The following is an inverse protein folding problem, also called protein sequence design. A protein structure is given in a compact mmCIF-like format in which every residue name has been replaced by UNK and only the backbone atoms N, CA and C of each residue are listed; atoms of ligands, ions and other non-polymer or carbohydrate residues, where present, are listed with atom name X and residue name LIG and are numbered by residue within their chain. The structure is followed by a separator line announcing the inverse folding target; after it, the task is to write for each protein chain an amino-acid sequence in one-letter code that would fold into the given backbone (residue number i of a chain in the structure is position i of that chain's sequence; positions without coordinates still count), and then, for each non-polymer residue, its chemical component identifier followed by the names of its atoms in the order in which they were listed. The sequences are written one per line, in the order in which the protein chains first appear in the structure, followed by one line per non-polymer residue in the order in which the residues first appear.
data_IF_492764755035
#
_entry.id   IF_492764755035
#
_cell.length_a   1.000
_cell.length_b   1.000
_cell.length_c   1.000
_cell.angle_alpha   90.00
_cell.angle_beta   90.00
_cell.angle_gamma   90.00
#
_symmetry.space_group_name_H-M   'P 1'
#
loop_
_entity.id
_entity.type
_entity.pdbx_description
1 polymer ?
#
# COMPACT_ATOMS: atom_id res chain seq x y z
N UNK A 1 42.02 58.38 -21.19
CA UNK A 1 42.08 57.54 -20.58
C UNK A 1 41.13 57.13 -20.06
N UNK A 2 40.11 55.87 -20.73
CA UNK A 2 38.41 56.02 -20.12
C UNK A 2 38.73 54.33 -19.62
N UNK A 3 38.32 54.14 -18.50
CA UNK A 3 38.02 52.89 -18.16
C UNK A 3 36.90 52.26 -18.26
N UNK A 4 36.19 51.40 -19.19
CA UNK A 4 34.68 50.89 -18.94
C UNK A 4 34.84 49.52 -17.82
N UNK A 5 34.03 49.90 -17.13
CA UNK A 5 33.62 48.43 -16.59
C UNK A 5 32.27 47.83 -17.51
N UNK A 6 32.61 46.65 -16.97
CA UNK A 6 31.48 45.74 -17.95
C UNK A 6 31.01 44.96 -16.60
N UNK A 7 29.67 44.94 -16.57
CA UNK A 7 28.78 44.81 -15.26
C UNK A 7 28.24 43.45 -16.09
N UNK A 8 28.56 42.02 -15.70
CA UNK A 8 28.29 41.00 -15.88
C UNK A 8 26.95 40.91 -14.69
N UNK A 9 25.71 41.11 -15.38
CA UNK A 9 24.56 40.52 -14.82
C UNK A 9 24.17 39.33 -15.23
N UNK A 10 24.08 38.44 -14.59
CA UNK A 10 24.57 36.97 -14.09
C UNK A 10 22.40 36.92 -13.56
N UNK A 11 21.70 36.36 -14.82
CA UNK A 11 20.27 36.61 -14.40
C UNK A 11 20.02 34.89 -14.35
N UNK A 12 20.43 33.91 -13.01
CA UNK A 12 20.36 32.59 -12.58
C UNK A 12 18.97 32.84 -12.60
N UNK A 13 18.05 32.53 -13.78
CA UNK A 13 16.48 31.84 -14.02
C UNK A 13 16.49 30.11 -13.35
N UNK A 14 15.44 30.73 -12.33
CA UNK A 14 14.92 29.32 -11.65
C UNK A 14 14.54 28.83 -12.35
N UNK A 15 15.00 27.65 -12.77
CA UNK A 15 13.96 27.10 -14.04
C UNK A 15 12.94 26.05 -13.38
N UNK A 16 11.81 26.66 -13.18
CA UNK A 16 10.63 25.79 -12.63
C UNK A 16 10.58 24.41 -13.53
N UNK A 17 11.11 23.60 -12.74
CA UNK A 17 10.55 22.15 -13.17
C UNK A 17 9.44 21.74 -13.38
N UNK A 18 8.75 22.30 -14.48
CA UNK A 18 7.73 21.70 -14.41
C UNK A 18 7.60 19.81 -14.35
N UNK A 19 6.19 19.55 -14.16
CA UNK A 19 6.20 17.92 -13.51
C UNK A 19 7.01 17.35 -14.91
N UNK A 20 7.67 16.67 -14.27
CA UNK A 20 8.27 15.12 -15.12
C UNK A 20 7.12 14.78 -15.80
N UNK A 21 7.48 13.76 -17.12
CA UNK A 21 6.62 13.31 -18.02
C UNK A 21 6.11 11.81 -17.37
N UNK A 22 7.63 11.34 -16.38
CA UNK A 22 7.45 9.73 -15.77
C UNK A 22 7.21 9.43 -13.94
N UNK A 23 6.67 10.76 -13.45
CA UNK A 23 6.37 11.14 -12.23
C UNK A 23 5.20 10.33 -11.90
N UNK A 24 4.95 9.82 -10.37
CA UNK A 24 3.77 9.76 -10.23
C UNK A 24 2.59 10.55 -10.09
N UNK A 25 1.78 10.22 -9.74
CA UNK A 25 0.63 11.48 -9.02
C UNK A 25 1.07 12.05 -8.22
N UNK A 26 1.33 11.00 -7.23
CA UNK A 26 1.55 11.43 -6.06
C UNK A 26 2.95 12.28 -5.41
N UNK A 27 3.63 12.19 -6.34
CA UNK A 27 5.40 12.46 -6.76
C UNK A 27 4.51 14.06 -7.25
N UNK A 28 4.13 14.67 -7.96
CA UNK A 28 3.37 15.50 -8.71
C UNK A 28 2.45 16.61 -7.88
N UNK A 29 1.61 16.07 -7.17
CA UNK A 29 0.74 16.63 -6.06
C UNK A 29 1.20 15.57 -4.28
N UNK A 30 2.25 15.52 -3.64
CA UNK A 30 2.30 14.64 -2.89
C UNK A 30 1.37 14.94 -1.37
N UNK A 31 0.07 14.50 -1.91
CA UNK A 31 -0.95 14.32 -0.97
C UNK A 31 -1.93 13.29 -1.27
N UNK A 32 -2.17 12.47 0.10
CA UNK A 32 -2.20 11.19 0.21
C UNK A 32 -3.47 10.87 0.92
N UNK A 33 -4.39 10.23 0.65
CA UNK A 33 -5.19 9.95 1.59
C UNK A 33 -5.20 9.01 2.91
N UNK A 34 -5.86 9.06 3.94
CA UNK A 34 -5.34 8.09 5.27
C UNK A 34 -6.96 7.94 5.45
N UNK A 35 -6.78 6.15 5.72
CA UNK A 35 -8.00 5.63 6.57
C UNK A 35 -7.59 5.08 7.36
N UNK A 36 -7.31 5.17 8.96
CA UNK A 36 -6.80 4.20 9.70
C UNK A 36 -8.23 3.76 11.29
N UNK A 37 -7.73 2.78 11.66
CA UNK A 37 -8.41 2.21 12.83
C UNK A 37 -7.61 2.48 14.23
N UNK A 38 -6.45 3.00 13.88
CA UNK A 38 -5.32 3.40 15.09
C UNK A 38 -6.33 4.26 16.03
N UNK A 39 -5.74 4.70 17.32
CA UNK A 39 -5.82 5.49 17.86
C UNK A 39 -4.83 7.26 17.64
N UNK A 40 -5.68 7.98 17.81
CA UNK A 40 -5.45 9.43 17.48
C UNK A 40 -4.62 9.70 18.76
N UNK A 41 -3.11 10.35 18.49
CA UNK A 41 -2.25 10.95 19.85
C UNK A 41 -2.58 11.84 20.07
N UNK A 42 -3.65 12.47 21.10
CA UNK A 42 -4.03 13.47 21.71
C UNK A 42 -3.20 14.76 21.53
N UNK A 43 -3.52 15.97 20.87
CA UNK A 43 -2.25 17.17 20.34
C UNK A 43 -1.37 16.87 19.47
N UNK A 44 -1.17 15.92 19.03
CA UNK A 44 -0.08 15.69 18.73
C UNK A 44 0.24 16.19 16.62
N UNK A 45 1.21 17.26 16.84
CA UNK A 45 1.06 18.04 15.84
C UNK A 45 2.40 17.61 14.73
N UNK A 46 3.12 16.60 15.06
CA UNK A 46 4.34 16.07 14.77
C UNK A 46 3.79 14.69 15.06
N UNK A 47 4.72 13.80 15.12
CA UNK A 47 5.25 12.27 14.45
C UNK A 47 5.22 12.02 16.22
N UNK A 48 4.44 11.19 16.51
CA UNK A 48 3.64 10.10 16.05
C UNK A 48 1.97 10.65 16.21
N UNK A 49 1.62 11.01 14.94
CA UNK A 49 0.33 11.19 15.11
C UNK A 49 -0.92 10.16 15.77
N UNK A 50 -0.59 8.84 15.40
CA UNK A 50 -1.24 7.45 15.45
C UNK A 50 -0.51 6.84 16.10
N UNK A 51 -1.49 5.99 17.41
CA UNK A 51 0.03 4.99 18.61
C UNK A 51 -0.60 3.94 17.69
N UNK A 52 0.03 2.97 18.80
CA UNK A 52 0.23 1.22 18.24
C UNK A 52 -1.70 1.18 18.70
N UNK A 53 -1.98 1.50 19.64
CA UNK A 53 -3.71 1.27 20.12
C UNK A 53 -4.77 1.19 19.00
N UNK A 54 -5.85 0.34 19.33
CA UNK A 54 -7.03 0.58 18.58
C UNK A 54 -7.79 1.98 19.02
N UNK A 55 -8.14 2.48 17.56
CA UNK A 55 -8.71 3.80 17.98
C UNK A 55 -10.61 3.41 18.33
N UNK A 56 -11.37 3.99 18.67
CA UNK A 56 -12.58 3.49 18.86
C UNK A 56 -13.53 3.97 17.56
N UNK A 57 -13.20 4.67 16.84
CA UNK A 57 -13.62 5.17 15.45
C UNK A 57 -12.92 4.97 14.22
N UNK A 58 -13.22 4.08 13.16
CA UNK A 58 -12.44 4.80 11.63
C UNK A 58 -12.05 6.12 11.55
N UNK A 59 -10.96 6.51 11.81
CA UNK A 59 -10.58 7.77 11.34
C UNK A 59 -10.04 8.10 9.85
N UNK A 60 -9.93 9.17 9.46
CA UNK A 60 -9.65 9.92 8.07
C UNK A 60 -9.33 11.35 8.28
N UNK A 61 -7.80 11.04 7.28
CA UNK A 61 -6.79 12.36 7.23
C UNK A 61 -6.61 12.80 5.66
N UNK A 62 -5.75 13.83 6.04
CA UNK A 62 -5.17 13.60 4.33
C UNK A 62 -3.38 14.25 4.86
N UNK A 63 -2.78 13.07 4.34
CA UNK A 63 -0.95 13.14 4.28
C UNK A 63 -1.08 13.77 3.09
N UNK A 64 0.64 15.00 4.23
CA UNK A 64 1.06 15.65 2.89
C UNK A 64 3.26 15.24 3.27
N UNK A 65 3.41 14.87 2.46
CA UNK A 65 4.49 14.66 1.99
C UNK A 65 5.51 15.85 1.22
N UNK A 66 6.77 14.88 1.69
CA UNK A 66 7.90 15.55 0.65
C UNK A 66 8.87 14.16 0.01
N UNK A 67 8.40 14.90 -1.60
CA UNK A 67 8.78 13.65 -2.32
C UNK A 67 10.60 13.50 -2.01
N UNK A 68 11.32 12.49 -2.90
CA UNK A 68 12.78 12.22 -2.69
C UNK A 68 13.17 13.51 -3.59
N UNK A 69 14.28 14.26 -3.62
CA UNK A 69 14.75 15.30 -4.37
C UNK A 69 15.64 14.62 -6.11
N UNK A 70 15.46 15.30 -7.16
CA UNK A 70 15.34 14.51 -7.75
C UNK A 70 17.19 14.39 -8.05
N UNK A 71 17.95 15.23 -7.63
CA UNK A 71 19.30 15.18 -7.83
C UNK A 71 20.37 14.16 -8.29
N UNK A 72 21.53 13.85 -8.95
CA UNK A 72 21.75 12.28 -9.59
C UNK A 72 22.51 11.83 -8.26
N UNK A 73 22.89 12.35 -6.86
CA UNK A 73 23.12 12.01 -5.70
C UNK A 73 22.14 11.69 -4.75
N UNK A 74 21.21 11.81 -5.31
CA UNK A 74 19.61 11.36 -4.25
C UNK A 74 20.19 9.71 -3.60
N UNK A 75 19.86 9.84 -2.12
CA UNK A 75 19.79 8.31 -1.52
C UNK A 75 18.88 7.25 -1.97
N UNK A 76 17.71 8.14 -3.11
CA UNK A 76 17.00 6.98 -3.75
C UNK A 76 17.93 6.08 -4.81
N UNK A 77 19.27 6.40 -5.51
CA UNK A 77 19.70 5.50 -6.12
C UNK A 77 20.03 4.43 -5.49
N UNK A 78 20.50 4.57 -3.72
CA UNK A 78 20.66 3.29 -3.00
C UNK A 78 19.60 2.80 -2.34
N UNK A 79 18.83 2.85 -2.88
CA UNK A 79 17.35 2.06 -2.42
C UNK A 79 16.42 2.42 -1.63
N UNK A 80 17.47 3.91 -0.81
CA UNK A 80 16.72 3.95 0.59
C UNK A 80 15.93 5.62 0.31
N UNK A 81 14.64 5.38 0.45
CA UNK A 81 13.46 6.51 0.04
C UNK A 81 13.55 8.15 0.79
N UNK A 82 13.62 8.86 0.12
CA UNK A 82 13.44 10.30 1.19
C UNK A 82 12.38 10.90 1.23
N UNK A 83 11.48 10.11 0.85
CA UNK A 83 10.09 10.38 1.18
C UNK A 83 9.22 11.27 2.92
N UNK A 84 9.51 12.24 3.15
CA UNK A 84 9.26 12.42 4.42
C UNK A 84 7.68 13.03 4.78
N UNK A 85 7.25 12.20 5.37
CA UNK A 85 5.61 12.35 6.00
C UNK A 85 6.25 14.03 6.71
N UNK A 86 5.09 15.19 6.46
CA UNK A 86 5.67 16.45 7.05
C UNK A 86 4.48 16.50 7.68
N UNK A 87 2.96 16.24 7.56
CA UNK A 87 1.64 16.62 8.34
C UNK A 87 0.74 15.24 8.10
N UNK A 88 -0.01 15.32 8.90
CA UNK A 88 -1.56 14.69 9.06
C UNK A 88 -2.66 15.79 8.75
N UNK A 89 -3.30 15.84 8.06
CA UNK A 89 -4.81 16.67 8.21
C UNK A 89 -5.72 16.19 8.67
N UNK A 90 -6.38 15.97 9.78
CA UNK A 90 -7.83 15.66 9.91
C UNK A 90 -8.65 15.77 9.30
N UNK A 91 -9.59 14.75 8.74
CA UNK A 91 -10.93 15.26 7.49
C UNK A 91 -12.40 14.70 8.40
N UNK A 92 -13.18 15.68 8.93
CA UNK A 92 -14.37 15.90 9.61
C UNK A 92 -14.99 14.77 8.55
N UNK A 93 -15.70 13.78 9.10
CA UNK A 93 -17.15 13.59 8.77
C UNK A 93 -16.49 12.31 8.20
N UNK A 94 -17.34 11.82 7.22
CA UNK A 94 -17.13 10.09 6.66
C UNK A 94 -15.96 9.64 5.89
N UNK A 95 -15.95 8.63 5.45
CA UNK A 95 -14.90 7.91 4.10
C UNK A 95 -15.09 8.92 3.00
N UNK A 96 -16.74 9.13 3.06
CA UNK A 96 -17.50 9.62 1.42
C UNK A 96 -16.90 10.89 1.78
N UNK A 97 -16.93 11.85 2.62
CA UNK A 97 -16.61 13.18 2.84
C UNK A 97 -15.09 13.08 2.41
N UNK A 98 -13.72 12.28 2.73
CA UNK A 98 -12.57 12.36 2.38
C UNK A 98 -12.09 11.91 0.66
N UNK A 99 -13.09 10.66 0.53
CA UNK A 99 -13.00 10.48 -0.91
C UNK A 99 -13.07 11.36 -2.14
N UNK A 100 -14.23 12.71 -1.73
CA UNK A 100 -15.10 13.82 -2.81
C UNK A 100 -13.88 14.82 -2.79
N UNK A 101 -12.72 14.46 -1.94
CA UNK A 101 -11.42 15.68 -1.56
C UNK A 101 -10.78 14.76 -2.52
N UNK A 102 -10.12 13.77 -3.49
CA UNK A 102 -9.46 12.97 -4.40
C UNK A 102 -9.48 14.03 -5.23
N UNK A 103 -8.22 14.25 -5.82
CA UNK A 103 -7.54 15.17 -6.47
C UNK A 103 -6.34 14.76 -7.50
N UNK A 104 -5.85 13.33 -7.16
CA UNK A 104 -4.54 13.02 -8.15
C UNK A 104 -5.52 12.23 -9.02
N UNK A 105 -6.47 11.63 -9.80
CA UNK A 105 -7.27 11.00 -10.99
C UNK A 105 -8.13 10.04 -10.30
N UNK A 106 -8.60 9.49 -11.20
CA UNK A 106 -9.58 8.27 -11.40
C UNK A 106 -9.74 7.44 -10.25
N UNK A 107 -8.54 6.52 -10.70
CA UNK A 107 -8.09 5.05 -10.16
C UNK A 107 -8.05 5.33 -8.50
N UNK A 108 -8.50 4.59 -7.26
CA UNK A 108 -7.86 4.49 -6.02
C UNK A 108 -7.03 3.46 -6.43
N UNK A 109 -5.62 3.87 -5.52
CA UNK A 109 -4.77 2.62 -4.82
C UNK A 109 -4.82 2.55 -3.81
N UNK A 110 -5.19 1.53 -3.02
CA UNK A 110 -5.40 1.24 -1.39
C UNK A 110 -4.08 0.86 -0.86
N UNK A 111 -3.32 1.07 -0.26
CA UNK A 111 -2.55 0.40 0.43
C UNK A 111 -2.44 -0.24 1.95
N UNK A 112 -2.30 -1.64 2.48
CA UNK A 112 -2.42 -1.80 3.48
C UNK A 112 -1.00 -2.63 4.10
N UNK A 113 -0.63 -2.18 5.34
CA UNK A 113 0.70 -2.15 5.81
C UNK A 113 0.53 -3.99 6.44
N UNK A 114 2.01 -4.43 6.37
CA UNK A 114 2.46 -5.87 7.15
C UNK A 114 2.11 -5.56 8.63
N UNK A 115 2.66 -6.59 9.66
CA UNK A 115 3.01 -6.91 11.19
C UNK A 115 3.79 -6.08 11.11
N UNK A 116 4.62 -5.29 12.26
CA UNK A 116 5.38 -4.43 13.31
C UNK A 116 5.76 -2.98 12.40
N UNK A 117 4.36 -2.43 11.72
CA UNK A 117 4.62 -1.04 11.17
C UNK A 117 4.25 -0.12 11.59
N UNK A 118 4.83 0.87 12.34
CA UNK A 118 4.10 2.09 12.65
C UNK A 118 3.44 2.63 11.81
N UNK A 119 2.39 4.04 12.31
CA UNK A 119 1.42 4.63 11.21
C UNK A 119 2.10 5.49 10.49
N UNK A 120 2.83 6.03 10.59
CA UNK A 120 4.03 6.79 9.41
C UNK A 120 5.16 5.70 8.54
N UNK A 121 5.48 4.85 9.08
CA UNK A 121 6.27 3.96 8.25
C UNK A 121 5.42 3.04 7.38
N UNK A 122 3.77 2.53 7.59
CA UNK A 122 2.84 2.77 6.78
C UNK A 122 2.05 3.48 5.90
N UNK A 123 2.57 5.15 5.76
CA UNK A 123 2.42 6.08 5.53
C UNK A 123 3.41 6.10 4.04
N UNK A 124 4.89 5.94 4.48
CA UNK A 124 5.76 6.11 3.56
C UNK A 124 6.06 5.17 3.02
N UNK A 125 5.40 3.92 2.83
CA UNK A 125 5.75 2.51 2.35
C UNK A 125 4.54 2.50 1.20
N UNK A 126 3.22 3.32 1.35
CA UNK A 126 2.43 3.41 0.65
C UNK A 126 2.89 4.64 -0.58
N UNK A 127 3.53 5.46 0.06
CA UNK A 127 4.39 6.42 -1.19
C UNK A 127 5.27 6.25 -1.70
N UNK A 128 6.09 5.17 -1.34
CA UNK A 128 7.07 4.51 -1.84
C UNK A 128 6.44 3.25 -3.13
N UNK A 129 5.54 2.80 -2.68
CA UNK A 129 4.62 1.59 -3.64
C UNK A 129 4.05 3.04 -4.91
N UNK A 130 3.42 3.81 -4.58
CA UNK A 130 2.75 4.43 -5.25
C UNK A 130 3.80 4.94 -6.62
N UNK A 131 4.94 6.09 -5.97
CA UNK A 131 5.80 6.24 -6.72
C UNK A 131 6.69 5.63 -7.78
N UNK A 132 7.09 4.07 -7.09
CA UNK A 132 7.54 3.32 -7.31
C UNK A 132 7.22 2.55 -8.65
N UNK A 133 5.90 2.34 -8.80
CA UNK A 133 4.99 2.18 -9.63
C UNK A 133 3.97 3.38 -10.78
N UNK A 134 4.77 4.12 -10.24
CA UNK A 134 4.51 5.37 -11.13
C UNK A 134 2.59 5.33 -11.14
N UNK A 135 2.39 5.46 -10.36
CA UNK A 135 0.39 5.56 -10.36
C UNK A 135 0.67 6.76 -10.82
N UNK A 136 -0.69 6.91 -11.21
CA UNK A 136 -1.51 8.15 -11.92
C UNK A 136 -2.66 8.48 -11.34
N UNK A 137 -3.34 7.68 -10.18
CA UNK A 137 -4.65 7.92 -9.46
C UNK A 137 -4.22 8.20 -8.11
N UNK A 138 -5.19 8.21 -7.41
CA UNK A 138 -5.56 8.49 -5.96
C UNK A 138 -4.72 7.34 -4.98
N UNK A 139 -3.74 7.64 -4.36
CA UNK A 139 -3.10 6.83 -3.05
C UNK A 139 -3.97 6.93 -1.99
N UNK A 140 -4.37 5.99 -1.20
CA UNK A 140 -4.67 5.75 0.17
C UNK A 140 -3.67 4.76 0.69
N UNK A 141 -3.36 5.22 1.97
CA UNK A 141 -2.99 4.02 2.89
C UNK A 141 -3.88 3.82 4.35
N UNK A 142 -4.42 2.40 3.99
CA UNK A 142 -5.16 1.71 5.00
C UNK A 142 -4.23 1.35 6.52
N UNK A 143 -4.18 2.46 7.88
CA UNK A 143 -2.99 2.05 8.80
C UNK A 143 -4.00 1.38 9.55
N UNK A 144 -3.68 0.09 10.11
CA UNK A 144 -4.61 -0.48 11.03
C UNK A 144 -3.40 -0.55 12.28
N UNK A 145 -3.81 -0.96 13.68
CA UNK A 145 -3.36 -0.86 14.56
C UNK A 145 -1.92 -2.52 15.05
N UNK A 146 -1.04 -1.61 15.27
CA UNK A 146 0.57 -2.72 14.64
C UNK A 146 1.40 -2.06 15.92
N UNK A 147 1.60 -2.91 17.10
CA UNK A 147 2.82 -2.64 18.09
C UNK A 147 4.03 -2.33 17.58
N UNK A 148 4.13 -2.78 16.37
CA UNK A 148 5.63 -3.01 15.98
C UNK A 148 6.73 -3.85 17.06
N UNK A 149 6.01 -4.28 17.69
CA UNK A 149 7.04 -5.10 18.80
C UNK A 149 7.39 -6.53 18.44
N UNK A 150 8.49 -7.01 18.45
CA UNK A 150 8.37 -8.55 18.17
C UNK A 150 7.58 -9.76 18.69
N UNK A 151 7.17 -9.34 19.98
CA UNK A 151 6.60 -10.33 20.38
C UNK A 151 5.13 -9.90 20.50
N UNK A 152 4.58 -9.23 19.56
CA UNK A 152 3.48 -8.68 19.46
C UNK A 152 2.14 -9.18 18.68
N UNK A 153 3.28 -10.06 17.82
CA UNK A 153 2.37 -10.98 16.45
C UNK A 153 0.59 -11.40 16.79
N UNK A 154 0.35 -12.28 18.16
CA UNK A 154 -1.17 -12.02 18.12
C UNK A 154 -1.53 -10.78 18.45
N UNK A 155 -1.23 -9.74 19.39
CA UNK A 155 -2.02 -8.76 19.25
C UNK A 155 -2.38 -7.86 18.02
N UNK A 156 -1.41 -8.04 16.87
CA UNK A 156 -1.27 -7.52 15.55
C UNK A 156 -2.29 -8.43 15.13
N UNK A 157 -2.35 -9.64 14.62
CA UNK A 157 -2.72 -10.75 14.15
C UNK A 157 -4.61 -10.28 14.30
N UNK A 158 -5.00 -10.29 15.65
CA UNK A 158 -6.09 -9.90 16.36
C UNK A 158 -6.75 -8.32 15.83
N UNK A 159 -5.85 -7.44 15.84
CA UNK A 159 -5.87 -5.99 15.06
C UNK A 159 -6.16 -5.79 14.04
N UNK A 160 -5.27 -6.68 13.03
CA UNK A 160 -5.96 -6.89 11.70
C UNK A 160 -7.08 -7.43 11.06
N UNK A 161 -7.79 -7.92 12.21
CA UNK A 161 -8.67 -9.00 11.59
C UNK A 161 -9.94 -8.07 12.08
N UNK A 162 -9.46 -7.02 13.64
CA UNK A 162 -10.89 -6.31 14.10
C UNK A 162 -10.57 -5.26 13.60
N UNK A 163 -9.92 -4.35 12.41
CA UNK A 163 -10.03 -3.62 11.30
C UNK A 163 -10.87 -3.83 10.13
N UNK A 164 -11.63 -5.16 9.57
CA UNK A 164 -11.73 -5.38 8.91
C UNK A 164 -13.12 -4.99 7.97
N UNK A 165 -14.07 -4.67 9.02
CA UNK A 165 -15.67 -4.32 9.08
C UNK A 165 -14.98 -2.68 8.73
N UNK A 166 -13.91 -1.90 9.80
CA UNK A 166 -13.80 -0.34 8.84
C UNK A 166 -12.90 -0.24 7.48
N UNK A 167 -12.28 -1.19 7.22
CA UNK A 167 -11.81 -1.43 5.61
C UNK A 167 -13.06 -2.10 4.79
N UNK A 168 -14.33 -2.82 5.08
CA UNK A 168 -14.87 -2.83 4.35
C UNK A 168 -15.63 -1.66 3.81
N UNK A 169 -16.11 -0.65 5.10
CA UNK A 169 -16.36 0.65 5.20
C UNK A 169 -15.75 1.33 4.06
N UNK A 170 -14.44 1.17 3.83
CA UNK A 170 -13.62 2.13 3.29
C UNK A 170 -13.95 1.90 1.64
N UNK A 171 -14.04 0.48 1.30
CA UNK A 171 -13.95 -0.47 0.28
C UNK A 171 -15.77 0.16 -0.38
N UNK A 172 -16.78 0.03 0.28
CA UNK A 172 -18.13 0.32 0.21
C UNK A 172 -18.25 1.66 -0.40
N UNK A 173 -17.39 2.68 0.29
CA UNK A 173 -17.89 4.08 0.32
C UNK A 173 -17.29 4.55 -1.24
N UNK A 174 -15.91 4.14 -1.33
CA UNK A 174 -15.17 3.87 -2.60
C UNK A 174 -15.60 3.46 -4.02
N UNK A 175 -16.40 2.41 -3.81
CA UNK A 175 -17.64 1.43 -5.00
C UNK A 175 -18.31 2.57 -5.19
N UNK A 176 -18.99 3.31 -4.00
CA UNK A 176 -20.37 3.83 -4.58
C UNK A 176 -20.06 5.57 -4.68
N UNK A 177 -18.39 5.86 -4.80
CA UNK A 177 -18.66 7.20 -5.43
C UNK A 177 -18.00 7.56 -6.87
N UNK A 178 -19.01 7.60 -7.87
CA UNK A 178 -18.50 7.69 -8.96
C UNK A 178 -17.28 8.89 -9.33
N UNK A 179 -16.87 9.23 -8.84
CA UNK A 179 -15.82 9.98 -9.45
C UNK A 179 -14.65 9.36 -9.34
N UNK A 180 -14.87 7.82 -8.33
CA UNK A 180 -13.62 6.93 -8.27
C UNK A 180 -13.59 5.35 -9.50
N UNK A 181 -12.93 5.63 -10.27
CA UNK A 181 -12.81 4.79 -11.71
C UNK A 181 -12.28 3.46 -11.01
N UNK A 182 -10.98 2.83 -10.98
CA UNK A 182 -10.83 1.15 -10.53
C UNK A 182 -10.27 1.33 -8.86
N UNK A 183 -10.46 0.60 -8.17
CA UNK A 183 -9.93 0.67 -6.91
C UNK A 183 -8.97 -0.72 -6.94
N UNK A 184 -8.30 -0.13 -6.62
CA UNK A 184 -6.73 -1.56 -6.78
C UNK A 184 -6.29 -1.62 -5.17
N UNK A 185 -5.76 -2.67 -4.79
CA UNK A 185 -5.65 -3.40 -3.44
C UNK A 185 -3.82 -3.90 -3.44
N UNK A 186 -3.39 -3.23 -2.75
CA UNK A 186 -1.89 -3.92 -2.71
C UNK A 186 -1.85 -4.12 -0.93
N UNK A 187 -1.63 -5.21 -0.46
CA UNK A 187 -1.91 -5.61 0.98
C UNK A 187 -0.37 -6.70 1.06
N UNK A 188 0.50 -6.24 2.11
CA UNK A 188 1.58 -6.70 2.63
C UNK A 188 1.49 -7.54 3.86
N UNK A 189 2.26 -8.70 3.90
CA UNK A 189 2.04 -9.83 4.97
C UNK A 189 1.05 -9.81 5.57
N UNK A 190 0.77 -9.79 6.91
CA UNK A 190 -0.33 -10.00 7.98
C UNK A 190 -1.39 -9.03 7.43
N UNK A 191 -1.29 -7.67 6.60
CA UNK A 191 -2.42 -6.87 5.90
C UNK A 191 -3.19 -7.34 4.69
N UNK A 192 -2.78 -8.59 4.38
CA UNK A 192 -3.37 -9.70 3.33
C UNK A 192 -4.63 -10.04 3.62
N UNK A 193 -4.18 -10.80 5.40
CA UNK A 193 -5.61 -11.61 6.07
C UNK A 193 -6.56 -10.54 5.85
N UNK A 194 -6.33 -9.26 6.51
CA UNK A 194 -7.04 -8.07 6.62
C UNK A 194 -8.10 -8.08 5.48
N UNK A 195 -7.20 -7.30 4.05
CA UNK A 195 -7.68 -7.34 2.63
C UNK A 195 -8.64 -8.83 2.36
N UNK A 196 -8.34 -9.93 2.61
CA UNK A 196 -8.92 -11.00 2.10
C UNK A 196 -10.43 -11.09 2.23
N UNK A 197 -10.39 -10.73 4.05
CA UNK A 197 -11.63 -11.14 4.70
C UNK A 197 -12.73 -9.76 4.60
N UNK A 198 -12.10 -8.50 4.35
CA UNK A 198 -13.11 -7.07 3.81
C UNK A 198 -13.16 -7.95 2.37
N UNK A 199 -12.36 -8.42 1.52
CA UNK A 199 -13.01 -8.41 0.16
C UNK A 199 -14.31 -9.41 -0.19
N UNK A 200 -14.04 -10.75 1.01
CA UNK A 200 -15.07 -12.01 1.14
C UNK A 200 -16.09 -11.02 1.82
N UNK A 201 -16.29 -10.18 2.04
CA UNK A 201 -17.79 -9.22 2.97
C UNK A 201 -18.09 -8.26 1.62
N UNK A 202 -17.32 -7.41 1.15
CA UNK A 202 -17.58 -6.78 -0.05
C UNK A 202 -18.75 -7.72 -1.07
N UNK A 203 -17.70 -8.91 -1.53
CA UNK A 203 -18.24 -9.92 -2.95
C UNK A 203 -19.44 -10.27 -2.28
N UNK A 204 -19.66 -10.58 -0.80
CA UNK A 204 -21.17 -11.44 -0.24
C UNK A 204 -22.15 -10.36 -0.27
N UNK A 205 -22.00 -9.46 -0.02
CA UNK A 205 -22.77 -7.64 -0.03
C UNK A 205 -23.13 -7.61 -1.24
N UNK A 206 -22.14 -7.17 -2.12
CA UNK A 206 -22.42 -6.36 -3.39
C UNK A 206 -22.56 -7.01 -5.01
N UNK A 207 -21.67 -8.57 -4.61
CA UNK A 207 -21.73 -9.30 -5.62
C UNK A 207 -20.71 -8.92 -6.99
N UNK A 208 -21.32 -9.49 -8.11
CA UNK A 208 -20.30 -8.52 -9.11
C UNK A 208 -20.05 -7.43 -9.70
N UNK A 209 -21.03 -7.03 -9.37
CA UNK A 209 -21.50 -5.22 -9.39
C UNK A 209 -20.30 -4.41 -8.45
N UNK A 210 -19.71 -5.49 -7.25
CA UNK A 210 -19.01 -4.70 -6.68
C UNK A 210 -17.93 -5.24 -6.92
N UNK A 211 -17.35 -6.31 -7.60
CA UNK A 211 -16.58 -6.91 -8.19
C UNK A 211 -15.86 -6.52 -8.78
N UNK A 212 -16.72 -5.68 -10.11
CA UNK A 212 -16.38 -4.64 -10.86
C UNK A 212 -16.07 -3.55 -10.85
N UNK A 213 -15.75 -2.81 -10.40
CA UNK A 213 -15.49 -1.43 -9.52
C UNK A 213 -13.82 -1.96 -8.62
N UNK A 214 -13.77 -3.26 -8.00
CA UNK A 214 -11.99 -3.50 -8.20
C UNK A 214 -11.41 -4.20 -9.24
N UNK A 215 -10.35 -3.30 -9.17
CA UNK A 215 -9.00 -3.56 -10.18
C UNK A 215 -8.14 -4.74 -9.77
N UNK A 216 -6.84 -4.42 -9.57
CA UNK A 216 -6.05 -5.74 -9.67
C UNK A 216 -6.19 -5.30 -8.04
N UNK A 217 -5.77 -6.81 -7.29
CA UNK A 217 -5.49 -7.17 -6.16
C UNK A 217 -4.10 -8.04 -6.27
N UNK A 218 -3.01 -7.17 -5.21
CA UNK A 218 -1.80 -7.54 -5.00
C UNK A 218 -1.69 -8.40 -3.49
N UNK A 219 -1.39 -8.91 -3.42
CA UNK A 219 -0.84 -9.68 -2.46
C UNK A 219 0.38 -10.37 -2.44
N UNK A 220 1.04 -9.22 -1.62
CA UNK A 220 2.79 -9.77 -1.04
C UNK A 220 2.97 -10.26 -0.06
N UNK A 221 3.96 -10.97 -0.12
CA UNK A 221 4.63 -12.23 0.97
C UNK A 221 3.28 -12.07 2.49
N UNK A 222 2.28 -12.75 1.77
CA UNK A 222 1.37 -13.09 2.28
C UNK A 222 1.18 -14.16 4.19
N UNK A 223 0.96 -13.24 4.68
CA UNK A 223 1.34 -14.21 5.96
C UNK A 223 -0.28 -14.58 6.45
N UNK A 224 -0.42 -15.96 5.78
CA UNK A 224 -2.11 -16.33 5.76
C UNK A 224 -1.71 -17.54 5.66
N UNK A 225 -2.33 -18.94 6.68
CA UNK A 225 -2.36 -20.21 6.42
C UNK A 225 -2.83 -20.35 4.89
N UNK A 226 -2.21 -21.53 4.25
CA UNK A 226 -2.59 -21.74 3.22
C UNK A 226 -3.89 -22.28 2.99
N UNK A 227 -4.77 -23.52 3.76
CA UNK A 227 -5.70 -23.86 4.08
C UNK A 227 -6.67 -22.78 4.58
N UNK A 228 -6.87 -21.56 5.17
CA UNK A 228 -7.67 -20.32 5.12
C UNK A 228 -7.69 -19.59 3.81
N UNK A 229 -6.43 -19.60 3.50
CA UNK A 229 -6.74 -18.77 1.94
C UNK A 229 -7.17 -19.51 1.05
N UNK A 230 -6.97 -20.33 0.98
CA UNK A 230 -7.97 -21.61 -0.36
C UNK A 230 -9.26 -21.30 0.08
N UNK A 231 -9.82 -21.94 1.18
CA UNK A 231 -10.79 -21.40 1.51
C UNK A 231 -11.50 -20.10 1.40
N UNK A 232 -10.92 -19.32 1.66
CA UNK A 232 -11.63 -18.00 1.32
C UNK A 232 -11.18 -17.26 -0.12
N UNK A 233 -10.30 -17.86 -1.16
CA UNK A 233 -10.35 -17.61 -2.44
C UNK A 233 -11.42 -18.24 -2.91
N UNK A 234 -12.12 -19.60 -2.69
CA UNK A 234 -13.16 -20.11 -2.80
C UNK A 234 -14.34 -19.47 -2.97
N UNK A 235 -14.35 -18.41 -2.36
CA UNK A 235 -15.65 -17.48 -1.93
C UNK A 235 -15.72 -15.75 -2.25
N UNK A 236 -14.50 -15.84 -3.17
CA UNK A 236 -14.74 -14.82 -3.91
C UNK A 236 -14.85 -14.41 -5.09
N UNK A 237 -15.46 -15.54 -5.81
CA UNK A 237 -15.99 -15.77 -7.53
C UNK A 237 -14.94 -14.94 -8.03
N UNK A 238 -15.32 -13.64 -9.21
CA UNK A 238 -14.46 -13.44 -10.10
C UNK A 238 -13.43 -12.36 -9.60
N UNK A 239 -13.30 -11.96 -8.24
CA UNK A 239 -12.34 -11.07 -7.52
C UNK A 239 -10.39 -12.04 -7.68
N UNK A 240 -11.02 -13.49 -7.94
CA UNK A 240 -9.47 -14.56 -7.50
C UNK A 240 -8.97 -14.25 -8.90
N UNK A 241 -9.47 -14.14 -9.80
CA UNK A 241 -9.28 -13.56 -11.37
C UNK A 241 -8.36 -12.42 -11.37
N UNK A 242 -8.63 -11.25 -10.55
CA UNK A 242 -7.85 -10.01 -10.34
C UNK A 242 -6.59 -10.09 -9.18
N UNK A 243 -6.27 -11.27 -8.04
CA UNK A 243 -5.24 -11.72 -7.93
C UNK A 243 -4.02 -12.21 -8.28
N UNK A 244 -3.44 -11.47 -7.58
CA UNK A 244 -1.97 -11.38 -7.88
C UNK A 244 -1.27 -12.04 -6.30
N UNK A 245 -0.57 -13.16 -6.34
CA UNK A 245 0.24 -13.34 -5.12
C UNK A 245 1.89 -13.30 -5.29
N UNK A 246 2.44 -12.56 -4.69
CA UNK A 246 3.80 -12.53 -4.68
C UNK A 246 4.55 -13.45 -3.64
N UNK A 247 5.37 -14.71 -3.73
CA UNK A 247 5.47 -15.79 -2.94
C UNK A 247 7.22 -15.44 -2.88
N UNK A 248 7.86 -15.69 -1.63
CA UNK A 248 9.58 -16.01 -1.97
C UNK A 248 9.35 -16.99 -0.43
N UNK A 249 10.05 -18.22 -1.38
CA UNK A 249 10.21 -19.19 -0.39
C UNK A 249 11.33 -19.18 0.78
N UNK A 250 12.44 -18.78 0.09
CA UNK A 250 13.37 -17.70 1.36
C UNK A 250 12.91 -17.02 2.09
N UNK A 251 11.54 -16.31 2.47
CA UNK A 251 11.44 -15.75 3.27
C UNK A 251 11.11 -16.22 4.94
N UNK A 252 12.73 -15.52 5.74
CA UNK A 252 12.64 -15.84 6.91
C UNK A 252 11.75 -15.45 7.48
N UNK A 253 11.03 -14.01 7.58
CA UNK A 253 10.28 -13.39 8.33
C UNK A 253 8.87 -14.85 8.48
N UNK A 254 8.51 -14.56 7.19
CA UNK A 254 7.22 -16.05 7.32
C UNK A 254 7.53 -17.72 7.83
N UNK A 255 8.54 -17.97 7.79
CA UNK A 255 9.23 -18.97 7.89
C UNK A 255 8.68 -19.04 9.57
N UNK A 256 9.42 -18.04 10.32
CA UNK A 256 9.38 -17.35 11.60
C UNK A 256 7.80 -17.61 12.04
N UNK A 257 6.76 -16.97 11.34
CA UNK A 257 5.72 -16.59 11.95
C UNK A 257 4.73 -17.82 11.57
N UNK A 258 5.44 -18.80 10.23
CA UNK A 258 4.64 -20.11 10.43
C UNK A 258 5.00 -20.87 11.77
N UNK A 259 6.15 -20.93 12.19
CA UNK A 259 6.20 -21.36 13.63
C UNK A 259 5.78 -21.07 14.73
N UNK A 260 5.90 -19.81 14.95
CA UNK A 260 4.94 -19.01 16.38
C UNK A 260 3.53 -19.87 15.87
N UNK A 261 2.84 -19.72 14.88
CA UNK A 261 0.94 -20.62 14.27
C UNK A 261 1.06 -21.45 14.63
N UNK A 262 2.41 -22.49 15.05
CA UNK A 262 1.65 -24.12 15.30
C UNK A 262 2.07 -24.55 14.08
N UNK A 263 3.17 -24.34 13.21
CA UNK A 263 4.11 -25.05 12.22
C UNK A 263 3.22 -25.40 10.82
N UNK A 264 2.51 -24.12 10.76
CA UNK A 264 1.73 -24.03 9.97
C UNK A 264 2.15 -23.02 8.33
N UNK A 265 2.14 -23.50 7.59
CA UNK A 265 2.35 -23.82 5.68
C UNK A 265 2.15 -21.99 5.32
N UNK A 266 2.36 -20.22 5.48
CA UNK A 266 1.99 -19.59 4.85
C UNK A 266 1.90 -19.49 3.23
N UNK A 267 0.86 -18.80 2.79
CA UNK A 267 0.68 -18.60 1.36
C UNK A 267 2.23 -17.92 1.32
N UNK A 268 3.09 -17.09 1.52
CA UNK A 268 4.38 -15.95 0.69
C UNK A 268 5.45 -16.93 0.89
N UNK A 269 5.50 -17.89 1.62
CA UNK A 269 6.01 -18.95 1.61
C UNK A 269 6.14 -20.82 0.79
N UNK A 270 4.59 -20.83 0.29
CA UNK A 270 3.81 -21.47 0.04
C UNK A 270 4.43 -22.11 -1.35
N UNK A 271 4.16 -23.38 -2.05
CA UNK A 271 4.73 -23.39 -3.43
C UNK A 271 3.70 -22.82 -4.27
N UNK A 272 4.16 -22.24 -5.17
CA UNK A 272 3.77 -21.59 -6.65
C UNK A 272 2.69 -22.84 -7.30
N UNK A 273 3.18 -23.77 -7.60
CA UNK A 273 2.18 -24.86 -7.81
C UNK A 273 0.50 -24.72 -7.36
N UNK A 274 0.57 -25.24 -6.19
CA UNK A 274 -0.44 -25.00 -5.08
C UNK A 274 -1.57 -24.14 -5.57
N UNK A 275 -0.43 -22.72 -4.91
CA UNK A 275 -1.53 -21.79 -4.94
C UNK A 275 -2.25 -21.30 -6.75
N UNK A 276 -1.46 -21.83 -7.87
CA UNK A 276 -1.68 -21.74 -8.85
C UNK A 276 -3.06 -22.53 -9.46
N UNK A 277 -3.11 -23.61 -8.75
CA UNK A 277 -4.29 -24.54 -8.96
C UNK A 277 -5.70 -23.53 -8.48
N UNK A 278 -5.37 -23.10 -7.24
CA UNK A 278 -6.71 -22.06 -7.33
C UNK A 278 -7.05 -21.01 -8.27
N UNK A 279 -6.28 -20.64 -9.65
CA UNK A 279 -6.78 -20.09 -10.02
C UNK A 279 -6.32 -18.89 -10.68
N UNK A 280 -5.25 -18.35 -9.47
CA UNK A 280 -4.59 -17.59 -8.94
C UNK A 280 -3.08 -16.64 -9.67
N UNK A 281 -3.26 -15.72 -10.11
CA UNK A 281 -1.47 -15.50 -10.81
C UNK A 281 -0.52 -15.52 -9.80
N UNK A 282 0.38 -16.14 -10.10
CA UNK A 282 1.93 -16.50 -8.55
C UNK A 282 3.08 -16.12 -9.16
N UNK A 283 3.81 -15.18 -8.84
CA UNK A 283 4.93 -14.68 -8.34
C UNK A 283 5.61 -15.16 -7.84
N UNK A 284 6.54 -15.96 -8.44
CA UNK A 284 7.81 -16.29 -7.32
C UNK A 284 8.92 -15.37 -7.55
N UNK A 285 9.11 -14.57 -5.99
CA UNK A 285 10.36 -13.28 -6.14
C UNK A 285 11.64 -14.39 -5.28
N UNK A 286 11.53 -15.38 -5.38
CA UNK A 286 12.62 -16.17 -4.00
C UNK A 286 14.67 -16.10 -5.12
N UNK A 287 13.90 -15.96 -6.42
CA UNK A 287 15.21 -15.58 -7.06
C UNK A 287 15.86 -13.87 -6.93
N UNK A 288 14.44 -12.94 -6.78
CA UNK A 288 15.25 -11.67 -6.49
C UNK A 288 15.80 -10.86 -5.45
N UNK A 289 16.07 -11.69 -4.29
CA UNK A 289 16.35 -11.38 -3.01
C UNK A 289 17.80 -11.84 -2.94
N UNK A 290 18.63 -10.86 -2.32
CA UNK A 290 20.07 -11.80 -1.68
C UNK A 290 20.15 -11.04 0.07
N UNK A 291 19.53 -11.66 0.51
CA UNK A 291 19.44 -11.13 2.11
C UNK A 291 18.30 -11.74 3.42
N UNK A 292 18.72 -11.23 4.33
CA UNK A 292 18.01 -11.46 5.41
C UNK A 292 16.55 -11.48 5.51
N UNK A 293 16.48 -10.28 4.14
CA UNK A 293 14.88 -9.86 4.83
C UNK A 293 14.61 -9.58 3.23
N UNK A 294 13.94 -10.56 2.66
CA UNK A 294 13.80 -10.47 1.93
C UNK A 294 11.73 -10.51 1.66
N UNK A 295 11.35 -9.65 3.00
CA UNK A 295 9.78 -9.44 3.07
C UNK A 295 9.29 -8.07 2.27
N UNK A 296 10.22 -7.05 2.08
CA UNK A 296 9.69 -5.67 1.63
C UNK A 296 10.12 -5.83 0.17
N UNK A 297 10.41 -6.76 -0.24
CA UNK A 297 11.24 -6.94 -1.91
C UNK A 297 10.43 -6.09 -2.68
N UNK A 298 9.06 -5.77 -2.80
CA UNK A 298 8.06 -5.61 -3.56
C UNK A 298 7.58 -3.94 -3.30
N UNK A 299 8.78 -3.46 -2.52
CA UNK A 299 8.68 -1.94 -1.98
C UNK A 299 9.95 -0.87 -3.00
N UNK A 300 10.87 -1.99 -3.31
CA UNK A 300 12.43 -1.58 -3.25
C UNK A 300 12.86 -2.34 -4.97
N UNK A 301 12.24 -3.64 -5.07
CA UNK A 301 12.92 -4.26 -6.24
C UNK A 301 11.99 -3.71 -7.18
N UNK A 302 13.05 -3.32 -8.72
CA UNK A 302 12.72 -2.88 -9.78
C UNK A 302 11.89 -3.53 -10.81
N UNK A 303 11.53 -5.23 -10.79
CA UNK A 303 11.33 -6.14 -10.90
C UNK A 303 9.89 -5.72 -10.99
N UNK A 304 9.63 -6.33 -9.51
CA UNK A 304 8.15 -5.89 -8.54
C UNK A 304 7.60 -5.24 -8.71
N UNK A 305 8.07 -3.86 -8.88
CA UNK A 305 7.10 -2.83 -9.10
C UNK A 305 6.75 -2.50 -10.62
N UNK A 306 7.62 -3.29 -11.48
CA UNK A 306 6.96 -2.93 -13.13
C UNK A 306 5.77 -4.16 -12.90
N UNK A 307 5.89 -5.02 -12.52
CA UNK A 307 5.46 -6.20 -12.36
C UNK A 307 3.75 -5.88 -11.45
N UNK A 308 4.12 -5.43 -10.59
CA UNK A 308 2.63 -4.25 -9.86
C UNK A 308 2.29 -3.58 -10.93
N UNK A 309 3.14 -2.80 -11.30
CA UNK A 309 2.21 -1.65 -12.34
C UNK A 309 1.85 -1.89 -13.34
N UNK A 310 1.75 -3.53 -13.67
CA UNK A 310 1.54 -3.74 -14.98
C UNK A 310 0.03 -4.78 -14.56
N UNK A 311 0.16 -4.80 -13.76
CA UNK A 311 -1.46 -5.34 -12.83
C UNK A 311 -2.10 -4.41 -12.76
N UNK A 312 -1.94 -3.21 -12.10
CA UNK A 312 -2.53 -2.01 -12.35
C UNK A 312 -2.98 -2.12 -13.21
N UNK A 313 -2.65 -1.53 -14.14
CA UNK A 313 -2.76 -1.25 -15.72
C UNK A 313 -3.64 -1.76 -16.44
N UNK A 314 -3.75 -3.26 -16.30
CA UNK A 314 -4.49 -4.02 -16.75
C UNK A 314 -5.73 -4.74 -15.77
N UNK A 315 -5.70 -3.43 -14.40
CA UNK A 315 -7.16 -4.12 -13.99
C UNK A 315 -6.57 -5.67 -13.13
N UNK A 316 -6.00 -6.05 -12.99
CA UNK A 316 -5.42 -7.41 -13.07
C UNK A 316 -5.77 -8.77 -13.68
N UNK A 317 -6.08 -8.74 -14.71
CA UNK A 317 -6.56 -9.32 -15.69
C UNK A 317 -5.09 -10.00 -16.30
N UNK A 318 -4.89 -11.23 -16.79
CA UNK A 318 -3.60 -11.40 -17.55
C UNK A 318 -3.05 -11.38 -18.81
N UNK A 319 -2.51 -10.05 -19.02
CA UNK A 319 -2.13 -9.93 -20.60
C UNK A 319 -1.52 -10.86 -20.55
#
# INVERSE_FOLDING_TARGET
MGSGALALGGCAGMAESGPRPDASALAANPTMLVATTRKAVNGARANPWYGPERGSTLSIAKARFTPPDSGAFSFASMGMSDWRLNAIEPVAGRVTDLLAQATNGPDLLVYIHGYRNTFEGSALDAARLSDGIKFRGETMVFSWPSKAGLLDYAYDRESAVWSRDAFERVLAAAMANPTIGRIHIVAHSMGTLLALESLRQVYGRYGEAGADRIGAIIFASPDIDVDVFASSVARLGPLAQKMTVITASNDRALALAGRVAGGVTRVGAADREALAALGLRVVDASALGFGIVNHDLFLSNGEMLRLIRRSVENGGIAG
#
